data_IF_092603035447
#
_entry.id   IF_092603035447
#
_cell.length_a   1.000
_cell.length_b   1.000
_cell.length_c   1.000
_cell.angle_alpha   90.00
_cell.angle_beta   90.00
_cell.angle_gamma   90.00
#
_symmetry.space_group_name_H-M   'P 1'
#
loop_
_entity.id
_entity.type
_entity.pdbx_description
1 polymer ?
#
# COMPACT_ATOMS: atom_id res chain seq x y z
N UNK A 1 -45.90 -7.58 4.66
CA UNK A 1 -45.58 -6.14 5.16
C UNK A 1 -43.87 -6.29 5.23
N UNK A 2 -43.46 -5.20 4.39
CA UNK A 2 -42.42 -4.19 4.12
C UNK A 2 -40.63 -5.44 4.45
N UNK A 3 -40.10 -4.57 3.15
CA UNK A 3 -38.62 -4.30 3.05
C UNK A 3 -37.58 -5.14 2.34
N UNK A 4 -37.57 -5.48 1.30
CA UNK A 4 -36.62 -5.07 0.04
C UNK A 4 -35.10 -5.35 1.01
N UNK A 5 -34.31 -6.59 -0.08
CA UNK A 5 -33.35 -6.27 0.23
C UNK A 5 -32.46 -6.69 -1.50
N UNK A 6 -31.23 -5.74 -1.96
CA UNK A 6 -30.98 -5.06 -2.99
C UNK A 6 -30.03 -6.29 -3.68
N UNK A 7 -30.90 -6.75 -4.97
CA UNK A 7 -29.83 -7.39 -5.69
C UNK A 7 -28.73 -6.29 -6.76
N UNK A 8 -27.75 -6.42 -6.51
CA UNK A 8 -26.84 -6.22 -7.35
C UNK A 8 -25.90 -7.18 -8.22
N UNK A 9 -25.80 -7.31 -9.37
CA UNK A 9 -25.04 -8.29 -10.47
C UNK A 9 -24.80 -7.58 -11.30
N UNK A 10 -23.71 -7.77 -11.60
CA UNK A 10 -22.20 -8.26 -11.37
C UNK A 10 -21.34 -7.19 -12.41
N UNK A 11 -19.86 -6.97 -12.02
CA UNK A 11 -19.14 -5.91 -12.88
C UNK A 11 -18.22 -6.90 -13.42
N UNK A 12 -18.45 -6.50 -14.98
CA UNK A 12 -17.61 -6.82 -15.86
C UNK A 12 -16.35 -6.14 -16.13
N UNK A 13 -15.63 -6.93 -15.91
CA UNK A 13 -13.42 -6.03 -15.95
C UNK A 13 -13.59 -5.60 -17.39
N UNK A 14 -13.47 -4.69 -17.68
CA UNK A 14 -12.66 -4.61 -18.94
C UNK A 14 -11.37 -3.60 -18.67
N UNK A 15 -10.17 -4.08 -19.31
CA UNK A 15 -8.93 -3.73 -19.36
C UNK A 15 -8.92 -2.73 -19.89
N UNK A 16 -8.36 -1.60 -19.32
CA UNK A 16 -7.89 -0.25 -20.05
C UNK A 16 -6.48 0.38 -19.70
N UNK A 17 -5.80 0.19 -21.16
CA UNK A 17 -4.41 1.05 -21.34
C UNK A 17 -3.91 2.18 -20.18
N UNK A 18 -2.60 1.80 -20.05
CA UNK A 18 -2.05 2.54 -19.64
C UNK A 18 -1.83 3.89 -20.42
N UNK A 19 -2.44 4.95 -20.11
CA UNK A 19 -2.22 5.93 -20.44
C UNK A 19 -2.22 7.29 -19.75
N UNK A 20 -0.46 7.66 -19.81
CA UNK A 20 0.10 8.29 -19.10
C UNK A 20 -0.40 9.59 -18.93
N UNK A 21 -1.21 9.94 -18.48
CA UNK A 21 -1.69 11.44 -18.71
C UNK A 21 -0.47 12.73 -17.99
N UNK A 22 0.28 12.68 -18.80
CA UNK A 22 1.16 14.32 -18.56
C UNK A 22 -0.33 15.32 -18.39
N UNK A 23 -0.14 15.41 -17.14
CA UNK A 23 -0.80 16.42 -16.07
C UNK A 23 -0.45 17.72 -17.08
N UNK A 24 -1.24 18.46 -17.75
CA UNK A 24 -1.09 20.16 -18.28
C UNK A 24 -0.66 20.81 -17.27
N UNK A 25 0.27 21.23 -17.31
CA UNK A 25 0.65 23.03 -16.08
C UNK A 25 -0.56 23.69 -16.01
N UNK A 26 -1.57 23.69 -15.41
CA UNK A 26 -2.54 24.99 -15.51
C UNK A 26 -2.00 26.55 -15.52
N UNK A 27 -1.59 27.10 -16.36
CA UNK A 27 -1.35 28.25 -16.59
C UNK A 27 -2.32 28.69 -16.06
N UNK A 28 -2.17 29.12 -14.79
CA UNK A 28 -2.05 30.48 -14.09
C UNK A 28 -1.13 30.68 -12.88
N UNK A 29 -0.31 31.56 -13.01
CA UNK A 29 0.44 32.12 -12.80
C UNK A 29 -0.79 33.73 -12.73
N UNK A 30 -1.31 34.48 -11.52
CA UNK A 30 -1.74 35.28 -11.78
C UNK A 30 -0.59 35.84 -11.64
N UNK A 31 -0.52 36.52 -12.85
CA UNK A 31 0.14 37.32 -13.28
C UNK A 31 -0.34 38.77 -12.35
N UNK A 32 -0.03 39.42 -11.02
CA UNK A 32 -0.70 40.35 -10.30
C UNK A 32 0.12 41.32 -11.59
N UNK A 33 -0.51 41.55 -12.32
CA UNK A 33 -0.70 42.91 -12.96
C UNK A 33 -0.62 43.66 -11.41
N UNK A 34 0.17 44.28 -10.86
CA UNK A 34 0.47 45.23 -10.05
C UNK A 34 0.08 46.57 -11.09
N UNK A 35 -1.80 46.45 -10.86
CA UNK A 35 -2.37 47.80 -11.40
C UNK A 35 -1.26 49.45 -11.37
N UNK A 36 -1.05 49.64 -12.17
CA UNK A 36 -0.07 50.69 -12.41
C UNK A 36 -0.55 52.25 -11.67
N UNK A 37 -1.48 51.67 -10.36
CA UNK A 37 -1.83 52.88 -9.97
C UNK A 37 -2.03 52.94 -8.46
N UNK A 38 -1.10 54.20 -8.11
CA UNK A 38 -1.08 54.57 -6.40
C UNK A 38 -1.72 54.01 -5.63
N UNK A 39 -1.79 54.61 -4.22
CA UNK A 39 -2.85 54.55 -3.35
C UNK A 39 -3.75 56.02 -3.44
N UNK A 40 -3.06 56.86 -4.11
CA UNK A 40 -3.78 57.85 -4.07
C UNK A 40 -4.81 58.03 -5.18
N UNK A 41 -4.48 56.81 -6.10
CA UNK A 41 -5.32 56.90 -7.56
C UNK A 41 -6.76 55.69 -7.33
N UNK A 42 -5.88 55.17 -6.07
CA UNK A 42 -7.46 54.42 -5.83
C UNK A 42 -8.07 54.78 -5.20
N UNK A 43 -7.75 55.67 -4.12
CA UNK A 43 -8.59 56.30 -3.42
C UNK A 43 -9.54 57.18 -3.81
N UNK A 44 -8.89 58.14 -5.01
CA UNK A 44 -9.44 58.93 -5.76
C UNK A 44 -10.76 58.22 -6.51
N UNK A 45 -10.60 57.25 -6.91
CA UNK A 45 -11.66 56.47 -7.72
C UNK A 45 -12.47 55.58 -7.08
N UNK A 46 -12.25 55.48 -5.34
CA UNK A 46 -13.22 55.11 -4.43
C UNK A 46 -14.13 56.10 -4.33
N UNK A 47 -13.41 57.48 -3.78
CA UNK A 47 -14.16 58.34 -3.65
C UNK A 47 -15.49 59.07 -4.53
N UNK A 48 -14.59 59.21 -6.12
CA UNK A 48 -15.52 59.03 -7.79
C UNK A 48 -16.82 58.20 -7.54
N UNK A 49 -16.52 56.94 -6.94
CA UNK A 49 -18.15 55.69 -7.38
C UNK A 49 -18.80 56.43 -5.92
N UNK A 50 -18.18 56.52 -4.83
CA UNK A 50 -19.16 56.66 -3.35
C UNK A 50 -19.91 57.88 -3.93
N UNK A 51 -19.63 59.11 -4.47
CA UNK A 51 -20.12 60.46 -5.13
C UNK A 51 -20.79 59.92 -5.78
N UNK A 52 -20.78 59.06 -7.00
CA UNK A 52 -21.59 58.88 -7.94
C UNK A 52 -23.32 57.85 -7.67
N UNK A 53 -22.87 56.99 -6.50
CA UNK A 53 -23.59 56.11 -5.81
C UNK A 53 -24.60 57.49 -4.79
N UNK A 54 -24.64 58.07 -4.58
CA UNK A 54 -24.83 59.13 -3.41
C UNK A 54 -26.18 59.56 -4.47
N UNK A 55 -25.80 60.11 -5.68
CA UNK A 55 -26.39 61.09 -6.55
C UNK A 55 -27.55 60.56 -6.76
N UNK A 56 -27.31 59.30 -7.56
CA UNK A 56 -28.34 58.13 -8.21
C UNK A 56 -29.31 57.52 -7.14
N UNK A 57 -30.42 58.96 -6.67
CA UNK A 57 -31.83 58.45 -5.42
C UNK A 57 -32.89 57.93 -6.87
N UNK A 58 -34.16 57.62 -5.84
CA UNK A 58 -34.96 56.80 -6.53
C UNK A 58 -34.84 55.51 -7.04
N UNK A 59 -35.82 54.51 -7.37
CA UNK A 59 -36.67 53.71 -7.54
C UNK A 59 -35.94 53.04 -9.10
N UNK A 60 -35.78 53.68 -9.78
CA UNK A 60 -35.53 53.51 -11.43
C UNK A 60 -33.73 53.44 -11.68
N UNK A 61 -32.62 54.13 -10.45
CA UNK A 61 -31.79 53.83 -10.58
C UNK A 61 -31.08 52.67 -9.90
N UNK A 62 -31.94 51.53 -9.14
CA UNK A 62 -31.65 50.46 -8.47
C UNK A 62 -30.53 49.81 -9.19
N UNK A 63 -30.97 49.29 -10.44
CA UNK A 63 -29.91 48.34 -11.18
C UNK A 63 -28.73 49.12 -11.22
N UNK A 64 -28.40 50.28 -12.16
CA UNK A 64 -27.70 51.24 -12.17
C UNK A 64 -26.58 51.31 -10.55
N UNK A 65 -26.96 51.24 -9.30
CA UNK A 65 -26.36 51.78 -8.04
C UNK A 65 -25.97 50.21 -7.41
N UNK A 66 -26.83 49.20 -7.74
CA UNK A 66 -25.80 47.71 -7.69
C UNK A 66 -24.97 47.81 -8.13
N UNK A 67 -24.59 47.60 -9.44
CA UNK A 67 -23.70 47.53 -10.39
C UNK A 67 -22.05 48.70 -9.50
N UNK A 68 -22.63 49.66 -9.34
CA UNK A 68 -21.66 50.67 -9.00
C UNK A 68 -21.07 50.72 -7.07
N UNK A 69 -22.00 49.46 -6.39
CA UNK A 69 -21.63 48.67 -5.26
C UNK A 69 -20.81 47.92 -5.55
N UNK A 70 -21.19 46.63 -6.56
CA UNK A 70 -20.43 45.67 -6.70
C UNK A 70 -18.93 46.29 -7.19
N UNK A 71 -18.64 47.22 -7.93
CA UNK A 71 -17.54 47.64 -8.46
C UNK A 71 -16.49 48.12 -7.34
N UNK A 72 -17.34 49.10 -6.57
CA UNK A 72 -16.80 49.47 -5.59
C UNK A 72 -16.49 48.70 -4.20
N UNK A 73 -17.22 47.12 -4.40
CA UNK A 73 -16.58 46.09 -3.78
C UNK A 73 -15.54 45.65 -3.60
N UNK A 74 -15.32 45.07 -5.78
CA UNK A 74 -13.86 45.23 -6.05
C UNK A 74 -12.98 45.78 -5.98
N UNK A 75 -12.75 47.04 -5.97
CA UNK A 75 -11.73 47.98 -5.76
C UNK A 75 -11.26 47.77 -4.52
N UNK A 76 -11.95 48.17 -3.41
CA UNK A 76 -11.70 48.29 -1.73
C UNK A 76 -11.08 46.55 -1.40
N UNK A 77 -11.27 45.77 -1.73
CA UNK A 77 -11.06 43.89 -1.59
C UNK A 77 -9.94 44.46 -2.55
N UNK A 78 -9.45 45.12 -3.67
CA UNK A 78 -8.22 45.06 -4.67
C UNK A 78 -6.96 46.07 -3.57
N UNK A 79 -7.62 47.52 -3.06
CA UNK A 79 -6.81 48.24 -2.12
C UNK A 79 -6.01 47.62 -0.73
N UNK A 80 -6.72 46.39 0.03
CA UNK A 80 -6.50 45.56 0.90
C UNK A 80 -5.39 44.59 0.30
N UNK A 81 -5.48 44.24 -1.12
CA UNK A 81 -3.98 43.47 -1.39
C UNK A 81 -2.73 44.12 -1.80
N UNK A 82 -3.04 45.98 -1.46
CA UNK A 82 -1.50 46.48 -1.91
C UNK A 82 -1.34 46.69 -0.55
N UNK A 83 -1.51 46.69 0.40
CA UNK A 83 -0.87 47.00 1.75
C UNK A 83 0.40 45.84 2.09
N UNK A 84 1.07 46.13 2.32
CA UNK A 84 2.38 45.68 2.35
C UNK A 84 2.51 44.99 3.45
N UNK A 85 2.08 45.18 4.33
CA UNK A 85 2.02 43.93 6.04
C UNK A 85 1.10 42.88 4.86
N UNK A 86 -0.02 43.01 4.37
CA UNK A 86 -1.11 41.75 4.30
C UNK A 86 -0.58 40.71 3.26
N UNK A 87 0.59 41.68 2.16
CA UNK A 87 1.35 40.79 1.37
C UNK A 87 2.54 39.60 1.46
N UNK A 88 3.23 40.51 2.66
CA UNK A 88 4.40 39.79 3.35
C UNK A 88 3.57 38.90 4.15
N UNK A 89 2.71 38.84 5.12
CA UNK A 89 1.47 37.83 5.69
C UNK A 89 1.51 36.95 5.02
N UNK A 90 0.85 37.02 3.20
CA UNK A 90 0.40 35.83 2.76
C UNK A 90 1.70 34.82 2.32
N UNK A 91 2.87 35.98 1.59
CA UNK A 91 3.86 35.12 1.59
C UNK A 91 4.36 34.49 2.42
N UNK A 92 4.55 34.55 3.66
CA UNK A 92 4.71 33.72 5.07
C UNK A 92 3.71 32.58 4.78
N UNK A 93 2.32 32.23 4.89
CA UNK A 93 1.59 31.69 5.10
C UNK A 93 1.47 30.59 3.84
N UNK A 94 2.29 31.08 2.74
CA UNK A 94 1.91 29.93 1.42
C UNK A 94 3.69 29.62 1.70
N UNK A 95 4.85 29.87 2.25
CA UNK A 95 5.95 29.34 2.46
C UNK A 95 5.76 28.56 3.59
N UNK A 96 5.46 28.85 5.19
CA UNK A 96 5.20 27.66 5.96
C UNK A 96 4.03 26.29 5.31
N UNK A 97 3.14 26.46 4.46
CA UNK A 97 1.93 25.65 4.25
C UNK A 97 3.56 24.69 2.90
N UNK A 98 4.19 25.35 2.41
CA UNK A 98 5.28 24.35 1.26
C UNK A 98 5.79 23.97 2.26
N UNK A 99 6.50 24.64 3.57
CA UNK A 99 7.03 23.65 4.02
C UNK A 99 6.98 22.49 4.91
N UNK A 100 5.53 22.70 5.53
CA UNK A 100 4.68 21.75 6.56
C UNK A 100 4.21 20.79 4.97
N UNK A 101 4.00 20.91 4.09
CA UNK A 101 4.13 19.25 3.00
C UNK A 101 5.43 18.90 2.62
N UNK A 102 6.73 19.50 2.84
CA UNK A 102 7.65 18.78 2.61
C UNK A 102 7.79 17.79 3.82
N UNK A 103 7.49 18.63 5.08
CA UNK A 103 7.92 17.96 6.57
C UNK A 103 7.28 17.12 6.28
N UNK A 104 5.59 16.68 6.41
CA UNK A 104 4.68 15.52 6.12
C UNK A 104 5.09 14.41 5.10
N UNK A 105 5.46 14.76 4.44
CA UNK A 105 5.88 13.65 3.39
C UNK A 105 7.36 13.23 3.94
N UNK A 106 8.09 13.81 4.32
CA UNK A 106 9.15 13.20 5.04
C UNK A 106 8.63 12.43 5.87
N UNK A 107 7.93 12.40 6.73
CA UNK A 107 7.28 11.88 8.07
C UNK A 107 6.66 10.56 7.35
N UNK A 108 6.29 10.39 6.68
CA UNK A 108 5.41 9.45 6.21
C UNK A 108 6.56 8.67 5.43
N UNK A 109 7.31 8.93 4.73
CA UNK A 109 8.22 8.14 4.66
C UNK A 109 9.29 7.36 5.88
N UNK A 110 9.99 8.33 7.01
CA UNK A 110 10.33 7.50 7.90
C UNK A 110 9.82 6.53 8.54
N UNK A 111 8.03 6.61 8.48
CA UNK A 111 6.86 6.04 9.24
C UNK A 111 7.08 4.57 8.60
N UNK A 112 7.17 4.58 7.33
CA UNK A 112 7.13 3.45 6.37
C UNK A 112 8.59 2.50 6.54
N UNK A 113 9.82 3.08 6.22
CA UNK A 113 11.08 2.62 7.07
C UNK A 113 11.11 2.01 8.47
N UNK A 114 10.04 2.46 9.16
CA UNK A 114 10.35 2.68 10.77
C UNK A 114 9.47 0.72 10.98
N UNK A 115 8.35 0.73 10.20
CA UNK A 115 6.90 -0.24 9.68
C UNK A 115 7.88 -1.67 9.35
N UNK A 116 8.88 -1.57 8.04
CA UNK A 116 9.50 -2.66 7.11
C UNK A 116 10.75 -2.70 8.38
N UNK A 117 11.15 -2.21 8.74
CA UNK A 117 12.38 -2.73 10.23
C UNK A 117 11.57 -3.48 11.20
N UNK A 118 10.80 -2.83 11.65
CA UNK A 118 9.62 -3.66 12.51
C UNK A 118 9.42 -4.88 11.95
N UNK A 119 8.83 -4.72 11.10
CA UNK A 119 8.69 -6.29 10.33
C UNK A 119 9.82 -6.76 9.60
N UNK A 120 11.42 -7.15 9.81
CA UNK A 120 12.00 -7.23 9.63
C UNK A 120 12.44 -8.23 10.78
N UNK A 121 12.48 -7.59 11.89
CA UNK A 121 12.72 -7.71 13.78
C UNK A 121 12.00 -8.87 14.03
N UNK A 122 10.37 -8.72 13.39
CA UNK A 122 9.53 -9.70 14.22
C UNK A 122 10.22 -11.40 13.02
N UNK A 123 10.70 -10.87 11.69
CA UNK A 123 10.94 -12.04 11.45
C UNK A 123 11.72 -12.37 11.34
N UNK A 124 12.89 -12.47 12.36
CA UNK A 124 13.90 -12.66 13.02
C UNK A 124 13.57 -13.40 13.88
N UNK A 125 13.03 -12.68 14.96
CA UNK A 125 12.66 -13.24 16.22
C UNK A 125 11.74 -14.53 15.87
N UNK A 126 11.42 -15.19 14.98
CA UNK A 126 10.60 -16.64 14.92
C UNK A 126 11.12 -17.38 14.09
N UNK A 127 12.38 -17.41 14.03
CA UNK A 127 13.56 -17.84 13.13
C UNK A 127 13.50 -18.63 14.75
N UNK A 128 13.65 -19.96 14.16
CA UNK A 128 14.18 -20.91 14.59
C UNK A 128 15.91 -21.66 14.12
N UNK A 129 16.97 -21.63 15.19
CA UNK A 129 18.14 -21.89 14.61
C UNK A 129 18.42 -23.80 14.41
N UNK A 130 17.95 -24.15 13.54
CA UNK A 130 18.46 -25.82 12.77
C UNK A 130 19.51 -26.20 13.81
N UNK A 131 20.46 -26.03 14.31
CA UNK A 131 21.47 -26.44 14.81
C UNK A 131 21.22 -26.58 16.46
N UNK A 132 20.89 -25.65 17.02
CA UNK A 132 20.46 -25.27 18.90
C UNK A 132 19.07 -25.76 19.04
N UNK A 133 18.19 -25.67 18.00
CA UNK A 133 16.60 -25.23 18.10
C UNK A 133 16.13 -24.07 18.96
N UNK A 134 17.08 -23.26 19.44
CA UNK A 134 15.98 -22.13 20.35
C UNK A 134 16.22 -20.80 19.34
N UNK A 135 15.20 -20.46 19.78
CA UNK A 135 14.15 -19.09 18.45
C UNK A 135 14.90 -18.12 18.62
N UNK A 136 15.60 -17.38 18.02
CA UNK A 136 15.67 -16.05 17.74
C UNK A 136 17.49 -15.62 16.77
N UNK A 137 17.63 -16.44 16.33
CA UNK A 137 18.63 -16.70 15.25
C UNK A 137 18.66 -18.10 14.50
N UNK A 138 19.82 -18.10 13.61
CA UNK A 138 19.62 -18.56 12.30
C UNK A 138 21.38 -19.84 12.71
N UNK A 139 21.04 -20.60 12.23
CA UNK A 139 21.95 -21.59 12.10
C UNK A 139 23.57 -20.96 12.00
N UNK A 140 23.89 -20.21 11.21
CA UNK A 140 24.70 -19.61 10.92
C UNK A 140 25.00 -18.12 12.19
N UNK A 141 24.49 -18.33 12.78
CA UNK A 141 24.75 -17.30 14.14
C UNK A 141 24.44 -18.13 15.41
N UNK A 142 24.60 -19.28 15.11
CA UNK A 142 24.55 -20.31 16.66
C UNK A 142 26.21 -20.39 16.72
N UNK A 143 26.04 -19.62 18.54
CA UNK A 143 27.04 -19.81 19.59
C UNK A 143 27.31 -21.05 20.00
N UNK A 144 26.58 -21.81 20.41
CA UNK A 144 26.51 -22.95 21.08
C UNK A 144 27.24 -24.51 20.11
N UNK A 145 27.40 -24.25 18.82
CA UNK A 145 27.87 -25.21 17.75
C UNK A 145 28.60 -24.93 16.36
N UNK A 146 29.90 -24.61 16.92
CA UNK A 146 30.42 -24.32 15.51
C UNK A 146 30.95 -25.75 15.16
N UNK A 147 30.11 -26.66 14.61
CA UNK A 147 30.32 -27.78 13.66
C UNK A 147 29.73 -27.50 12.89
N UNK A 148 29.56 -26.63 12.02
CA UNK A 148 29.01 -26.78 10.82
C UNK A 148 29.70 -27.62 10.09
N UNK A 149 29.32 -29.03 9.85
CA UNK A 149 30.06 -30.22 9.03
C UNK A 149 29.11 -29.88 7.74
N UNK A 150 29.92 -28.96 6.62
CA UNK A 150 29.65 -28.64 5.10
C UNK A 150 29.24 -29.74 4.44
N UNK A 151 28.77 -31.06 4.85
CA UNK A 151 27.90 -32.16 4.12
C UNK A 151 26.55 -31.74 3.91
N UNK A 152 26.59 -31.04 2.83
CA UNK A 152 24.62 -30.69 2.43
C UNK A 152 24.73 -32.19 1.58
N UNK A 153 24.40 -32.98 2.77
CA UNK A 153 23.18 -34.24 1.76
C UNK A 153 22.53 -34.30 0.80
N UNK A 154 21.86 -33.94 -0.43
CA UNK A 154 21.23 -33.88 -1.18
C UNK A 154 19.70 -35.44 -0.55
N UNK A 155 18.70 -34.72 0.14
CA UNK A 155 18.29 -35.80 0.71
C UNK A 155 16.79 -36.93 -0.13
N UNK A 156 17.36 -36.46 -1.13
CA UNK A 156 16.26 -37.25 -2.21
C UNK A 156 17.65 -38.48 -2.79
N UNK A 157 18.98 -38.01 -3.11
CA UNK A 157 19.39 -38.88 -3.64
C UNK A 157 20.62 -39.71 -2.98
N UNK A 158 21.29 -38.71 -1.92
CA UNK A 158 22.04 -39.11 -1.22
C UNK A 158 23.49 -38.44 -1.58
N UNK A 159 23.41 -37.60 -2.39
CA UNK A 159 24.94 -36.82 -3.17
C UNK A 159 25.22 -35.77 -2.27
N UNK A 160 26.29 -35.30 -1.76
CA UNK A 160 26.88 -34.47 -1.11
C UNK A 160 26.94 -33.15 -1.99
N UNK A 161 27.26 -33.23 -2.87
CA UNK A 161 27.42 -32.42 -4.11
C UNK A 161 26.59 -31.12 -4.05
N UNK A 162 25.13 -31.57 -3.73
CA UNK A 162 23.86 -30.51 -4.09
C UNK A 162 23.02 -30.88 -2.91
N UNK A 163 22.16 -29.58 -2.82
CA UNK A 163 20.69 -29.96 -2.22
C UNK A 163 19.48 -30.08 -2.99
N UNK A 164 18.77 -30.52 -2.01
CA UNK A 164 17.50 -31.26 -2.50
C UNK A 164 16.93 -30.28 -3.69
N UNK A 165 17.03 -29.23 -3.68
CA UNK A 165 16.69 -27.93 -4.77
C UNK A 165 17.16 -27.83 -5.91
N UNK A 166 18.48 -28.41 -6.07
CA UNK A 166 19.55 -28.28 -7.15
C UNK A 166 19.53 -29.99 -7.84
N UNK A 167 18.69 -30.81 -7.40
CA UNK A 167 18.76 -32.01 -7.44
C UNK A 167 18.11 -32.77 -9.10
N UNK A 168 18.99 -32.81 -9.85
CA UNK A 168 18.49 -33.45 -11.26
C UNK A 168 17.66 -34.90 -11.33
N UNK A 169 17.53 -35.74 -10.02
CA UNK A 169 17.10 -37.14 -9.78
C UNK A 169 15.63 -36.47 -9.68
N UNK A 170 14.78 -37.26 -10.35
CA UNK A 170 13.96 -37.18 -10.09
C UNK A 170 12.92 -36.87 -8.43
N UNK A 171 12.26 -36.60 -7.98
CA UNK A 171 11.76 -36.43 -6.53
C UNK A 171 11.13 -37.94 -6.40
N UNK A 172 11.80 -38.40 -5.53
CA UNK A 172 11.32 -39.67 -4.67
C UNK A 172 10.28 -39.21 -3.75
N UNK A 173 9.15 -39.85 -3.88
CA UNK A 173 8.30 -38.99 -2.72
C UNK A 173 8.48 -39.17 -1.13
N UNK A 174 9.46 -39.82 -1.15
CA UNK A 174 9.74 -40.22 0.33
C UNK A 174 11.47 -39.94 -0.14
N UNK A 175 11.73 -39.13 0.83
CA UNK A 175 13.00 -38.37 1.40
C UNK A 175 14.03 -39.35 2.14
N UNK A 176 15.08 -40.35 1.40
CA UNK A 176 15.17 -41.33 2.09
C UNK A 176 16.61 -41.46 2.85
N UNK A 177 17.16 -40.10 3.12
CA UNK A 177 18.32 -39.74 3.05
C UNK A 177 17.94 -38.46 4.24
N UNK A 178 16.77 -38.07 4.47
CA UNK A 178 16.21 -36.97 5.34
C UNK A 178 16.29 -37.60 6.97
N UNK A 179 16.85 -37.40 7.83
CA UNK A 179 16.66 -37.43 8.89
C UNK A 179 15.47 -36.41 9.32
N UNK A 180 14.15 -37.13 10.39
CA UNK A 180 13.31 -36.39 10.97
C UNK A 180 13.85 -35.79 12.12
N UNK A 181 13.40 -34.70 12.30
CA UNK A 181 13.58 -33.69 13.61
C UNK A 181 13.10 -34.32 15.04
N UNK A 182 12.24 -35.00 14.96
CA UNK A 182 11.12 -35.19 15.81
C UNK A 182 11.47 -37.07 16.92
N UNK A 183 11.41 -37.58 15.79
CA UNK A 183 11.97 -39.44 15.89
C UNK A 183 13.74 -39.67 15.83
N UNK A 184 14.38 -38.93 15.19
CA UNK A 184 16.04 -39.05 14.62
C UNK A 184 15.63 -40.17 14.09
N UNK A 185 14.86 -40.82 13.10
CA UNK A 185 15.30 -41.41 12.40
C UNK A 185 15.54 -41.11 10.89
N UNK A 186 16.06 -42.11 9.93
CA UNK A 186 16.25 -41.86 8.69
C UNK A 186 15.18 -42.17 7.87
N UNK A 187 14.78 -41.59 6.50
CA UNK A 187 13.92 -41.46 5.53
C UNK A 187 12.54 -40.74 5.08
N UNK A 188 12.24 -40.07 6.40
CA UNK A 188 11.45 -38.97 6.28
C UNK A 188 11.82 -38.02 6.76
N UNK A 189 10.57 -37.05 6.77
CA UNK A 189 10.83 -36.00 7.61
C UNK A 189 9.79 -35.10 8.43
N UNK A 190 9.99 -34.37 9.49
CA UNK A 190 8.33 -34.72 10.66
C UNK A 190 7.42 -34.61 10.14
N UNK A 191 7.21 -33.66 8.90
CA UNK A 191 5.68 -33.90 8.59
C UNK A 191 5.03 -34.96 8.32
N UNK A 192 6.11 -35.86 7.60
CA UNK A 192 5.47 -37.67 7.44
C UNK A 192 6.14 -37.88 7.97
N UNK A 193 6.31 -38.13 9.54
CA UNK A 193 6.86 -39.14 10.71
C UNK A 193 5.29 -39.73 10.98
N UNK A 194 5.69 -40.89 11.03
CA UNK A 194 4.32 -41.69 12.04
C UNK A 194 4.53 -41.31 13.03
N UNK A 195 5.51 -41.05 14.32
CA UNK A 195 5.50 -40.82 15.39
C UNK A 195 5.34 -39.21 16.08
N UNK A 196 4.66 -38.69 15.10
CA UNK A 196 4.54 -36.90 14.97
C UNK A 196 2.90 -36.82 15.30
N UNK A 197 2.84 -36.41 17.05
CA UNK A 197 1.46 -36.33 17.13
C UNK A 197 0.97 -35.04 16.76
N UNK A 198 1.64 -34.14 16.62
CA UNK A 198 1.56 -32.57 15.58
C UNK A 198 1.29 -32.34 14.65
N UNK A 199 1.79 -33.69 13.71
CA UNK A 199 1.57 -33.17 12.17
C UNK A 199 2.53 -32.35 11.89
N UNK A 200 2.15 -31.44 10.76
CA UNK A 200 2.69 -30.52 10.12
C UNK A 200 2.53 -29.36 11.39
N UNK A 201 1.85 -29.35 11.92
CA UNK A 201 1.56 -27.72 12.91
C UNK A 201 2.65 -27.74 14.40
N UNK A 202 3.61 -26.77 14.08
CA UNK A 202 4.39 -26.96 15.71
C UNK A 202 3.75 -27.07 16.48
N UNK A 203 2.84 -26.46 16.85
CA UNK A 203 2.39 -26.01 18.56
C UNK A 203 0.80 -27.60 18.09
N UNK A 204 0.74 -27.90 17.64
CA UNK A 204 -0.34 -28.54 17.91
C UNK A 204 -1.59 -27.79 17.12
N UNK A 205 -2.41 -28.91 16.46
CA UNK A 205 -3.85 -28.19 15.67
C UNK A 205 -3.74 -28.54 14.97
N UNK A 206 -4.89 -28.54 13.60
CA UNK A 206 -5.11 -28.80 12.38
C UNK A 206 -5.55 -27.94 11.23
N UNK A 207 -5.80 -27.97 10.22
CA UNK A 207 -6.88 -27.33 9.24
C UNK A 207 -8.18 -26.77 9.83
N UNK A 208 -8.37 -25.63 9.96
CA UNK A 208 -9.64 -25.55 10.65
C UNK A 208 -10.55 -25.14 9.66
N UNK A 209 -10.50 -25.74 8.56
CA UNK A 209 -11.55 -26.51 7.71
C UNK A 209 -11.67 -27.86 7.64
N UNK A 210 -11.16 -28.57 7.85
CA UNK A 210 -11.28 -29.75 8.21
C UNK A 210 -10.57 -30.80 9.62
N UNK A 211 -10.39 -29.83 10.70
CA UNK A 211 -9.19 -30.69 11.27
C UNK A 211 -7.92 -31.27 11.17
N UNK A 212 -7.61 -31.54 9.69
CA UNK A 212 -6.76 -32.56 9.66
C UNK A 212 -5.24 -31.99 9.65
N UNK A 213 -4.69 -32.05 10.66
CA UNK A 213 -3.21 -32.46 10.64
C UNK A 213 -1.82 -32.78 9.64
N UNK A 214 -2.08 -32.53 8.44
CA UNK A 214 -1.60 -33.04 6.86
C UNK A 214 -1.15 -32.27 6.06
N UNK A 215 -2.24 -30.96 6.13
CA UNK A 215 -2.14 -30.34 5.37
C UNK A 215 -2.12 -28.97 5.76
N UNK A 216 -1.91 -27.80 5.15
CA UNK A 216 -2.11 -26.06 5.49
C UNK A 216 -3.31 -25.73 5.09
N UNK A 217 -4.20 -24.90 5.70
CA UNK A 217 -5.33 -24.49 5.13
C UNK A 217 -5.48 -23.67 3.84
N UNK A 218 -4.43 -23.42 3.26
CA UNK A 218 -4.21 -23.15 2.07
C UNK A 218 -3.97 -24.39 0.84
N UNK A 219 -3.67 -25.38 1.23
CA UNK A 219 -3.74 -26.55 0.74
C UNK A 219 -4.84 -27.63 0.88
N UNK A 220 -6.08 -27.40 1.65
CA UNK A 220 -6.74 -27.88 2.67
C UNK A 220 -8.01 -28.48 0.83
N UNK A 221 -8.44 -29.86 0.75
CA UNK A 221 -8.90 -29.89 -0.49
C UNK A 221 -10.53 -29.14 -0.45
N UNK A 222 -11.02 -29.60 1.06
CA UNK A 222 -11.96 -29.06 1.33
C UNK A 222 -12.13 -27.42 1.17
N UNK A 223 -11.05 -26.47 0.67
CA UNK A 223 -11.06 -25.39 0.92
C UNK A 223 -11.63 -24.64 -0.43
N UNK A 224 -12.89 -23.82 -0.45
CA UNK A 224 -13.40 -22.79 -1.43
C UNK A 224 -13.02 -22.51 -2.72
N UNK A 225 -11.59 -21.74 -2.31
CA UNK A 225 -10.80 -21.41 -3.21
C UNK A 225 -10.00 -22.84 -4.13
N UNK A 226 -9.51 -23.41 -3.57
CA UNK A 226 -8.89 -24.69 -4.42
C UNK A 226 -10.01 -25.31 -4.93
N UNK A 227 -11.31 -25.20 -4.76
CA UNK A 227 -12.11 -25.94 -5.50
C UNK A 227 -12.12 -25.55 -7.21
N UNK A 228 -12.31 -24.14 -6.75
CA UNK A 228 -12.60 -23.43 -7.88
C UNK A 228 -11.26 -23.39 -8.72
N UNK A 229 -10.31 -22.86 -8.28
CA UNK A 229 -8.88 -23.43 -9.25
C UNK A 229 -9.04 -24.78 -9.95
N UNK A 230 -9.29 -25.34 -9.05
CA UNK A 230 -9.19 -26.57 -9.78
C UNK A 230 -10.12 -27.12 -11.12
N UNK A 231 -10.93 -26.50 -10.57
CA UNK A 231 -12.25 -26.54 -11.81
C UNK A 231 -11.87 -25.32 -13.11
N UNK A 232 -11.46 -24.59 -12.93
CA UNK A 232 -10.25 -23.95 -13.83
C UNK A 232 -9.64 -24.44 -14.57
N UNK A 233 -8.60 -25.09 -13.91
CA UNK A 233 -7.37 -25.99 -14.59
C UNK A 233 -8.00 -26.49 -15.31
N UNK A 234 -8.97 -27.96 -14.83
CA UNK A 234 -9.70 -28.88 -15.57
C UNK A 234 -10.14 -28.54 -17.14
N UNK A 235 -11.04 -27.70 -16.78
CA UNK A 235 -11.44 -26.74 -18.03
C UNK A 235 -10.67 -26.09 -18.95
N UNK A 236 -8.90 -25.55 -18.68
CA UNK A 236 -8.34 -25.16 -19.86
C UNK A 236 -7.67 -26.40 -20.13
N UNK A 237 -7.23 -27.39 -19.74
CA UNK A 237 -6.70 -28.91 -20.25
C UNK A 237 -7.71 -29.71 -21.29
N UNK A 238 -8.48 -29.40 -21.02
CA UNK A 238 -9.74 -29.84 -21.88
C UNK A 238 -9.89 -29.07 -22.92
N UNK A 239 -10.01 -27.70 -22.93
CA UNK A 239 -9.65 -26.55 -24.09
C UNK A 239 -8.32 -27.11 -25.13
N UNK A 240 -7.57 -27.56 -24.72
CA UNK A 240 -6.12 -27.94 -25.03
C UNK A 240 -6.20 -28.96 -25.58
N UNK A 241 -6.95 -30.26 -25.22
CA UNK A 241 -6.84 -31.65 -25.53
C UNK A 241 -7.99 -31.51 -26.59
N UNK A 242 -8.97 -30.36 -27.41
CA UNK A 242 -9.75 -30.65 -28.07
C UNK A 242 -9.41 -29.85 -29.56
N UNK A 243 -8.37 -29.44 -29.67
CA UNK A 243 -7.73 -29.36 -31.01
C UNK A 243 -6.83 -29.61 -31.31
#
# INVERSE_FOLDING_TARGET
MRKQIIKNSPIRSKQSSVNKQIAKDPKSEINIRILHMTDEQYQEKINSLESRISELQGSENKTKRKRLYHELAQLKKNVKLIDPNLIEEKRQKDLERRIQKKLTKKQQEIEEIQKEKKKIKMKEKDKVCLVCKKIGHIAQHCRENVQVTDNVICYNCGSQKHTLKDCQKPKSGSLKFATCFICKESGHISRDCPKNPKGLYAYGGGCYICNSTHHTQANCPQNPKNRIISQQQQKQQDDYMSD
#
